data_IF_503918656986
#
_entry.id   IF_503918656986
#
_cell.length_a   1.000
_cell.length_b   1.000
_cell.length_c   1.000
_cell.angle_alpha   90.00
_cell.angle_beta   90.00
_cell.angle_gamma   90.00
#
_symmetry.space_group_name_H-M   'P 1'
#
loop_
_entity.id
_entity.type
_entity.pdbx_description
1 polymer ?
#
# COMPACT_ATOMS: atom_id res chain seq x y z
N UNK A 1 -59.98 -8.61 52.89
CA UNK A 1 -58.94 -7.36 51.62
C UNK A 1 -57.56 -7.92 51.43
N UNK A 2 -57.51 -8.62 50.25
CA UNK A 2 -56.09 -8.76 49.84
C UNK A 2 -55.65 -8.34 48.82
N UNK A 3 -55.07 -7.30 48.93
CA UNK A 3 -54.59 -6.32 47.23
C UNK A 3 -53.16 -7.44 47.25
N UNK A 4 -53.24 -7.93 46.12
CA UNK A 4 -52.47 -9.13 45.16
C UNK A 4 -51.42 -7.43 44.20
N UNK A 5 -50.55 -6.79 45.23
CA UNK A 5 -49.52 -6.05 44.12
C UNK A 5 -48.73 -6.73 42.69
N UNK A 6 -49.26 -6.31 41.77
CA UNK A 6 -48.49 -7.24 40.42
C UNK A 6 -47.11 -6.45 40.45
N UNK A 7 -45.72 -6.96 40.82
CA UNK A 7 -44.86 -6.76 40.62
C UNK A 7 -44.59 -7.44 39.38
N UNK A 8 -45.17 -6.68 38.02
CA UNK A 8 -44.90 -7.23 36.79
C UNK A 8 -44.87 -6.28 35.66
N UNK A 9 -43.20 -5.17 35.24
CA UNK A 9 -43.79 -4.39 34.18
C UNK A 9 -42.99 -3.36 34.26
N UNK A 10 -41.94 -3.46 35.09
CA UNK A 10 -40.70 -2.35 35.29
C UNK A 10 -39.60 -2.70 34.68
N UNK A 11 -39.26 -3.67 34.73
CA UNK A 11 -37.59 -4.36 34.18
C UNK A 11 -37.66 -4.36 33.20
N UNK A 12 -38.67 -4.83 32.53
CA UNK A 12 -38.83 -5.03 31.00
C UNK A 12 -38.30 -3.94 30.29
N UNK A 13 -39.34 -2.21 30.23
CA UNK A 13 -38.65 -1.05 29.70
C UNK A 13 -37.36 -0.53 30.06
N UNK A 14 -37.09 -0.69 31.09
CA UNK A 14 -35.60 -0.70 32.02
C UNK A 14 -34.27 -0.94 30.56
N UNK A 15 -34.66 -2.37 30.70
CA UNK A 15 -33.65 -3.23 29.66
C UNK A 15 -33.76 -2.62 28.37
N UNK A 16 -35.04 -2.77 27.64
CA UNK A 16 -35.03 -1.58 26.73
C UNK A 16 -34.96 -0.68 26.50
N UNK A 17 -34.55 0.37 27.65
CA UNK A 17 -34.22 1.78 27.25
C UNK A 17 -32.32 1.95 27.32
N UNK A 18 -31.73 1.10 28.37
CA UNK A 18 -30.25 0.75 28.43
C UNK A 18 -30.14 0.45 27.17
N UNK A 19 -30.55 -0.80 26.29
CA UNK A 19 -30.03 -1.62 25.48
C UNK A 19 -30.81 -0.77 24.00
N UNK A 20 -31.44 0.60 24.06
CA UNK A 20 -31.28 1.38 23.19
C UNK A 20 -30.66 2.25 23.24
N UNK A 21 -30.33 2.94 24.58
CA UNK A 21 -29.44 3.83 24.46
C UNK A 21 -28.05 3.52 24.45
N UNK A 22 -27.30 2.47 24.74
CA UNK A 22 -26.17 1.66 24.27
C UNK A 22 -25.79 1.63 22.87
N UNK A 23 -26.97 0.90 21.90
CA UNK A 23 -27.32 0.64 20.97
C UNK A 23 -26.95 2.16 20.05
N UNK A 24 -27.36 3.51 20.81
CA UNK A 24 -27.61 4.79 19.61
C UNK A 24 -26.17 5.17 20.29
N UNK A 25 -25.66 5.21 21.48
CA UNK A 25 -24.03 5.51 21.55
C UNK A 25 -23.53 4.89 20.96
N UNK A 26 -23.32 3.68 20.18
CA UNK A 26 -22.59 2.95 19.41
C UNK A 26 -22.63 3.80 18.48
N UNK A 27 -24.14 3.75 17.55
CA UNK A 27 -23.76 3.94 16.32
C UNK A 27 -23.20 5.42 16.11
N UNK A 28 -23.44 6.14 17.25
CA UNK A 28 -22.91 7.79 17.00
C UNK A 28 -21.57 8.07 16.85
N UNK A 29 -20.83 6.89 18.01
CA UNK A 29 -19.78 6.67 17.87
C UNK A 29 -19.26 6.08 16.54
N UNK A 30 -19.73 5.17 15.65
CA UNK A 30 -20.01 4.34 14.40
C UNK A 30 -19.71 5.99 12.73
N UNK A 31 -20.60 6.17 13.23
CA UNK A 31 -20.85 8.13 12.29
C UNK A 31 -19.54 8.80 12.42
N UNK A 32 -18.96 8.89 13.54
CA UNK A 32 -17.82 9.76 13.45
C UNK A 32 -16.86 9.44 13.53
N UNK A 33 -16.68 7.92 13.43
CA UNK A 33 -15.52 7.18 12.88
C UNK A 33 -14.97 7.30 11.70
N UNK A 34 -16.32 7.08 10.76
CA UNK A 34 -15.67 7.33 9.25
C UNK A 34 -15.21 8.62 8.97
N UNK A 35 -15.13 9.67 9.61
CA UNK A 35 -14.16 10.94 9.20
C UNK A 35 -12.92 10.89 9.62
N UNK A 36 -12.53 9.70 10.50
CA UNK A 36 -10.78 9.69 10.66
C UNK A 36 -10.27 8.71 9.48
N UNK A 37 -11.22 8.35 9.08
CA UNK A 37 -10.78 6.95 7.80
C UNK A 37 -9.85 7.74 6.78
N UNK A 38 -10.79 9.34 6.76
CA UNK A 38 -10.36 10.02 5.53
C UNK A 38 -9.06 10.68 5.47
N UNK A 39 -8.14 10.75 6.50
CA UNK A 39 -6.99 11.46 6.85
C UNK A 39 -5.86 10.36 6.84
N UNK A 40 -6.08 9.15 7.10
CA UNK A 40 -5.55 7.75 6.85
C UNK A 40 -5.46 7.39 5.65
N UNK A 41 -6.59 7.61 4.38
CA UNK A 41 -7.59 7.24 3.62
C UNK A 41 -6.02 7.78 2.36
N UNK A 42 -5.83 9.06 2.37
CA UNK A 42 -4.55 9.68 1.66
C UNK A 42 -3.30 8.98 1.43
N UNK A 43 -2.82 8.37 2.77
CA UNK A 43 -1.51 7.88 2.98
C UNK A 43 -1.55 6.40 2.67
N UNK A 44 -2.74 5.89 2.81
CA UNK A 44 -2.90 4.52 2.44
C UNK A 44 -3.18 4.41 0.92
N UNK A 45 -3.76 5.60 0.06
CA UNK A 45 -3.56 5.44 -1.47
C UNK A 45 -2.57 5.58 -1.61
N UNK A 46 -1.55 6.33 -0.85
CA UNK A 46 -0.11 6.94 -1.63
C UNK A 46 0.68 5.57 -1.50
N UNK A 47 0.31 5.12 -0.01
CA UNK A 47 1.19 3.66 -0.02
C UNK A 47 1.06 2.68 -0.88
N UNK A 48 -0.27 2.24 -1.33
CA UNK A 48 -0.90 1.34 -2.34
C UNK A 48 0.05 1.71 -3.49
N UNK A 49 -0.29 2.94 -3.94
CA UNK A 49 0.11 3.46 -5.66
C UNK A 49 1.50 3.02 -5.76
N UNK A 50 2.44 3.14 -4.78
CA UNK A 50 3.60 3.12 -4.70
C UNK A 50 4.37 2.01 -4.16
N UNK A 51 3.33 1.06 -3.73
CA UNK A 51 3.88 -0.41 -3.94
C UNK A 51 3.49 -1.03 -5.24
N UNK A 52 2.43 -0.26 -5.86
CA UNK A 52 1.61 -0.77 -6.80
C UNK A 52 3.00 -1.04 -8.17
N UNK A 53 3.41 0.14 -8.29
CA UNK A 53 4.36 0.89 -9.06
C UNK A 53 5.51 0.22 -9.06
N UNK A 54 6.49 -0.06 -7.85
CA UNK A 54 7.12 -0.88 -7.60
C UNK A 54 6.98 -2.30 -7.69
N UNK A 55 5.84 -2.97 -7.27
CA UNK A 55 6.04 -4.36 -7.80
C UNK A 55 5.88 -4.49 -9.43
N UNK A 56 4.78 -3.29 -10.19
CA UNK A 56 5.28 -3.76 -11.53
C UNK A 56 6.72 -3.58 -11.98
N UNK A 57 7.74 -2.80 -11.62
CA UNK A 57 8.62 -2.75 -12.08
C UNK A 57 9.86 -3.58 -11.78
N UNK A 58 9.27 -4.35 -10.40
CA UNK A 58 10.25 -5.39 -10.28
C UNK A 58 9.55 -6.46 -10.98
N UNK A 59 8.53 -6.88 -11.82
CA UNK A 59 7.86 -8.00 -12.34
C UNK A 59 8.47 -8.11 -13.94
N UNK A 60 8.65 -6.24 -14.07
CA UNK A 60 9.18 -6.59 -15.83
C UNK A 60 10.59 -6.79 -15.76
N UNK A 61 11.43 -6.57 -14.91
CA UNK A 61 12.81 -6.78 -14.67
C UNK A 61 12.91 -8.61 -14.82
N UNK A 62 11.51 -9.26 -13.81
CA UNK A 62 11.83 -10.65 -13.75
C UNK A 62 11.24 -11.32 -15.05
N UNK A 63 10.59 -10.76 -15.21
CA UNK A 63 10.05 -11.38 -17.03
C UNK A 63 11.10 -11.07 -17.46
N UNK A 64 11.89 -9.97 -17.96
CA UNK A 64 13.35 -10.01 -18.55
C UNK A 64 14.23 -11.16 -18.34
N UNK A 65 14.34 -11.45 -16.85
CA UNK A 65 15.47 -12.60 -16.34
C UNK A 65 14.62 -13.79 -16.62
N UNK A 66 13.54 -14.41 -17.13
CA UNK A 66 13.11 -15.35 -17.31
C UNK A 66 13.32 -15.72 -18.34
N UNK A 67 13.78 -15.18 -19.57
CA UNK A 67 13.51 -15.05 -20.96
C UNK A 67 15.05 -16.57 -21.10
N UNK A 68 14.93 -16.76 -22.70
CA UNK A 68 15.20 -18.51 -22.65
C UNK A 68 17.07 -18.40 -22.59
N UNK A 69 17.80 -17.39 -22.63
CA UNK A 69 18.67 -17.02 -22.02
C UNK A 69 18.96 -16.23 -20.84
N UNK A 70 19.70 -16.05 -20.30
CA UNK A 70 19.95 -14.76 -19.00
C UNK A 70 20.42 -13.49 -20.02
N UNK A 71 20.08 -12.53 -19.79
CA UNK A 71 20.41 -11.23 -21.05
C UNK A 71 21.61 -11.03 -20.20
N UNK A 72 23.11 -10.60 -20.89
CA UNK A 72 24.21 -9.93 -21.28
C UNK A 72 24.03 -8.94 -20.35
N UNK A 73 23.37 -7.96 -20.08
CA UNK A 73 23.11 -6.43 -19.15
C UNK A 73 22.21 -7.08 -17.81
N UNK A 74 22.08 -8.44 -17.64
CA UNK A 74 21.10 -9.14 -16.18
C UNK A 74 21.60 -8.18 -15.04
N UNK A 75 23.06 -7.91 -14.72
CA UNK A 75 23.55 -7.42 -13.34
C UNK A 75 22.73 -5.88 -13.47
N UNK A 76 22.73 -4.94 -14.50
CA UNK A 76 22.06 -3.73 -14.74
C UNK A 76 20.47 -4.01 -14.53
N UNK A 77 19.97 -5.21 -14.96
CA UNK A 77 18.54 -5.33 -14.93
C UNK A 77 18.39 -5.12 -13.03
N UNK A 78 18.52 -5.83 -12.45
CA UNK A 78 18.86 -6.00 -10.91
C UNK A 78 19.29 -4.78 -9.94
N UNK A 79 19.50 -3.88 -10.82
CA UNK A 79 20.21 -2.65 -10.40
C UNK A 79 18.90 -2.05 -10.89
N UNK A 80 18.04 -2.42 -11.37
CA UNK A 80 16.68 -1.38 -11.48
C UNK A 80 16.85 -0.61 -13.39
N UNK A 81 17.79 -0.93 -13.47
CA UNK A 81 17.99 -0.60 -15.75
C UNK A 81 17.51 -0.69 -16.32
N UNK A 82 16.49 -1.75 -16.35
CA UNK A 82 15.52 -2.42 -17.69
C UNK A 82 13.98 -2.26 -17.51
N UNK A 83 13.38 -1.49 -16.40
CA UNK A 83 11.95 -0.92 -16.58
C UNK A 83 11.59 0.31 -17.41
N UNK A 84 10.56 -0.17 -17.45
CA UNK A 84 9.30 0.77 -18.37
C UNK A 84 8.85 1.12 -17.17
N UNK A 85 8.59 2.81 -16.70
CA UNK A 85 8.53 3.73 -16.36
C UNK A 85 6.91 3.92 -16.52
N UNK A 86 6.54 4.20 -17.44
CA UNK A 86 4.99 4.20 -17.43
C UNK A 86 4.22 3.13 -17.60
N UNK A 87 4.50 1.88 -17.26
CA UNK A 87 3.75 0.87 -17.13
C UNK A 87 3.76 0.78 -15.15
N UNK A 88 4.80 0.98 -15.20
CA UNK A 88 4.67 1.11 -13.55
C UNK A 88 3.61 1.87 -13.00
N UNK A 89 3.66 3.48 -13.49
CA UNK A 89 3.10 4.38 -13.16
C UNK A 89 1.90 4.34 -13.39
N UNK A 90 1.12 3.07 -14.18
CA UNK A 90 -0.29 2.62 -14.54
C UNK A 90 -0.71 1.89 -13.58
N UNK A 91 -0.01 1.27 -13.23
CA UNK A 91 0.13 0.49 -12.16
C UNK A 91 -0.20 1.69 -10.78
N UNK A 92 0.63 2.15 -10.85
CA UNK A 92 0.23 3.33 -9.10
C UNK A 92 -0.93 4.35 -9.66
N UNK A 93 -1.79 4.52 -11.13
CA UNK A 93 -2.68 5.10 -10.81
C UNK A 93 -3.67 4.04 -10.80
N UNK A 94 -4.31 2.79 -11.08
CA UNK A 94 -5.00 1.85 -10.71
C UNK A 94 -5.15 1.59 -9.71
N UNK A 95 -4.53 1.61 -8.57
CA UNK A 95 -4.23 1.72 -7.31
C UNK A 95 -4.64 2.63 -6.25
N UNK A 96 -4.34 3.92 -7.13
CA UNK A 96 -4.65 5.09 -6.16
C UNK A 96 -6.48 5.13 -6.74
N UNK A 97 -6.36 5.14 -7.52
CA UNK A 97 -8.06 4.96 -7.74
C UNK A 97 -8.66 4.15 -6.96
N UNK A 98 -8.27 2.55 -6.78
CA UNK A 98 -8.80 1.86 -5.48
C UNK A 98 -9.28 2.52 -5.06
N UNK A 99 -8.01 3.37 -4.02
CA UNK A 99 -8.50 3.55 -2.87
C UNK A 99 -8.93 5.58 -3.24
N UNK A 100 -9.88 5.52 -4.08
CA UNK A 100 -10.67 6.99 -4.04
C UNK A 100 -9.82 8.19 -4.38
N UNK A 101 -8.28 8.14 -4.35
CA UNK A 101 -7.81 9.16 -4.94
C UNK A 101 -7.09 8.97 -6.21
N UNK A 102 -6.85 10.70 -6.88
CA UNK A 102 -5.77 10.27 -8.49
C UNK A 102 -4.39 10.71 -8.28
N UNK A 103 -3.62 10.59 -9.27
CA UNK A 103 -2.48 10.21 -8.89
C UNK A 103 -1.81 11.45 -9.51
N UNK A 104 -1.53 12.51 -8.41
CA UNK A 104 -0.93 13.66 -8.75
C UNK A 104 0.73 13.53 -9.49
N UNK A 105 1.57 12.60 -8.96
CA UNK A 105 2.64 12.43 -9.27
C UNK A 105 3.62 10.78 -9.34
N UNK A 106 4.17 10.53 -10.52
CA UNK A 106 5.12 9.28 -10.13
C UNK A 106 6.07 9.63 -10.86
N UNK A 107 7.33 8.83 -10.35
CA UNK A 107 8.81 9.44 -10.59
C UNK A 107 9.55 8.07 -10.36
N UNK A 108 10.64 7.65 -11.37
CA UNK A 108 11.76 6.64 -10.77
C UNK A 108 12.50 7.59 -9.56
N UNK A 109 13.16 6.67 -8.65
CA UNK A 109 13.75 6.89 -7.52
C UNK A 109 14.61 5.62 -7.74
N UNK A 110 15.81 6.38 -7.36
CA UNK A 110 17.53 6.00 -7.31
C UNK A 110 18.16 6.14 -6.16
N UNK A 111 17.92 5.63 -5.34
CA UNK A 111 19.10 5.56 -3.87
C UNK A 111 20.24 4.34 -4.34
N UNK A 112 19.72 4.22 -2.23
CA UNK A 112 20.18 2.34 -1.74
C UNK A 112 19.39 1.56 -2.79
N UNK A 113 18.51 2.21 -2.84
CA UNK A 113 17.27 0.76 -3.80
C UNK A 113 16.95 2.04 -4.62
N UNK A 114 16.17 1.03 -5.61
CA UNK A 114 15.42 1.33 -6.82
C UNK A 114 13.72 1.16 -6.83
N UNK A 115 13.13 2.25 -7.13
CA UNK A 115 11.57 2.00 -7.10
C UNK A 115 10.94 3.62 -7.50
N UNK A 116 10.10 3.71 -7.06
CA UNK A 116 8.63 4.80 -7.26
C UNK A 116 8.91 5.56 -6.08
N UNK A 117 8.17 7.23 -6.50
CA UNK A 117 8.10 7.79 -5.54
C UNK A 117 6.78 8.61 -5.84
N UNK A 118 5.44 8.53 -5.82
CA UNK A 118 3.99 8.72 -5.81
C UNK A 118 3.26 9.26 -5.25
N UNK A 119 3.00 10.26 -5.52
CA UNK A 119 2.03 11.33 -4.45
C UNK A 119 0.95 11.04 -5.38
N UNK A 120 -0.42 11.51 -4.29
CA UNK A 120 -1.65 11.31 -4.88
C UNK A 120 -2.60 12.58 -3.94
N UNK A 121 -3.87 12.46 -4.24
CA UNK A 121 -4.66 13.62 -3.74
C UNK A 121 -5.99 12.57 -4.19
N UNK A 122 -6.75 12.75 -2.77
CA UNK A 122 -7.76 12.28 -2.77
C UNK A 122 -9.38 12.74 -3.36
N UNK A 123 -10.56 11.73 -3.88
CA UNK A 123 -11.41 12.54 -4.97
C UNK A 123 -12.48 13.25 -3.97
N UNK A 124 -12.12 12.85 -2.64
CA UNK A 124 -13.24 13.29 -1.75
C UNK A 124 -12.27 14.17 -0.55
N UNK A 125 -13.05 15.22 -0.58
CA UNK A 125 -12.27 16.24 0.43
C UNK A 125 -12.36 15.46 2.21
N UNK A 126 -11.47 16.29 2.72
CA UNK A 126 -11.45 15.82 4.22
C UNK A 126 -12.69 16.21 4.96
N UNK A 127 -13.51 15.45 5.10
CA UNK A 127 -14.54 15.74 6.26
C UNK A 127 -15.09 17.01 5.85
N UNK A 128 -16.10 17.42 6.63
CA UNK A 128 -17.46 18.43 7.17
C UNK A 128 -16.29 19.24 8.11
N UNK A 129 -15.45 20.33 7.55
CA UNK A 129 -14.43 21.02 8.30
C UNK A 129 -15.27 22.22 8.75
N UNK A 130 -15.41 21.91 10.32
CA UNK A 130 -15.60 22.58 11.29
C UNK A 130 -15.22 24.09 11.18
N UNK A 131 -14.25 24.52 10.52
CA UNK A 131 -13.38 25.92 10.23
C UNK A 131 -14.18 26.42 8.71
N UNK A 132 -14.69 27.26 8.90
CA UNK A 132 -15.16 28.14 7.72
C UNK A 132 -14.19 28.25 6.32
N UNK A 133 -14.35 27.92 5.90
CA UNK A 133 -13.51 28.12 4.36
C UNK A 133 -12.54 26.77 3.94
N UNK A 134 -12.61 25.60 4.42
CA UNK A 134 -12.20 24.11 4.23
C UNK A 134 -13.12 23.22 4.19
N UNK A 135 -14.04 23.50 3.44
CA UNK A 135 -14.84 22.35 3.29
C UNK A 135 -14.66 21.73 2.12
N UNK A 136 -13.77 22.47 1.12
CA UNK A 136 -13.13 21.70 -0.25
C UNK A 136 -11.75 20.97 -0.06
N UNK A 137 -11.59 20.95 0.75
CA UNK A 137 -9.73 20.87 0.95
C UNK A 137 -9.61 19.10 0.46
N UNK A 138 -8.89 18.64 -0.45
CA UNK A 138 -8.91 17.36 -0.62
C UNK A 138 -7.21 16.94 0.41
N UNK A 139 -7.34 15.73 0.73
CA UNK A 139 -6.03 15.09 1.39
C UNK A 139 -5.02 14.79 -0.03
N UNK A 140 -3.72 15.33 0.64
CA UNK A 140 -2.48 15.38 -0.43
C UNK A 140 -1.56 14.25 -0.22
N UNK A 141 -0.73 13.21 -0.13
CA UNK A 141 -0.27 12.49 0.37
C UNK A 141 1.06 11.81 -0.57
N UNK A 142 1.95 11.31 -0.17
CA UNK A 142 3.11 10.93 -1.07
C UNK A 142 3.66 9.98 0.16
N UNK A 143 4.21 8.47 -0.90
CA UNK A 143 4.80 7.37 -0.66
C UNK A 143 6.01 7.23 -1.46
N UNK A 144 7.04 6.48 -1.02
CA UNK A 144 8.02 5.58 -1.85
C UNK A 144 8.22 4.01 -1.59
N UNK A 145 7.81 3.77 -2.43
CA UNK A 145 8.39 1.84 -2.44
C UNK A 145 9.53 1.60 -3.69
N UNK A 146 9.89 0.80 -2.73
CA UNK A 146 11.14 0.36 -3.30
C UNK A 146 11.24 -0.93 -3.11
N UNK A 147 12.05 -1.25 -4.33
CA UNK A 147 12.76 -2.77 -4.89
C UNK A 147 13.92 -3.07 -4.05
N UNK A 148 13.91 -4.11 -3.54
CA UNK A 148 14.86 -4.10 -2.44
C UNK A 148 15.45 -6.05 -3.23
N UNK A 149 17.00 -5.90 -4.03
CA UNK A 149 17.51 -7.21 -4.12
C UNK A 149 18.05 -7.83 -2.94
N UNK A 150 17.93 -8.79 -2.79
CA UNK A 150 17.85 -9.76 -1.75
C UNK A 150 19.67 -10.01 -2.11
N UNK A 151 20.24 -10.11 -3.60
CA UNK A 151 21.45 -9.58 -3.66
C UNK A 151 22.10 -8.47 -3.47
N UNK A 152 23.67 -8.52 -2.72
CA UNK A 152 24.37 -7.86 -3.21
C UNK A 152 25.18 -7.64 -3.90
N UNK A 153 26.32 -6.45 -4.59
CA UNK A 153 27.17 -7.07 -5.63
C UNK A 153 28.35 -6.61 -4.71
N UNK A 154 28.99 -7.58 -4.84
CA UNK A 154 30.48 -7.59 -4.24
C UNK A 154 31.33 -7.91 -5.45
N UNK A 155 31.95 -6.77 -6.04
CA UNK A 155 32.99 -6.76 -7.41
C UNK A 155 31.92 -7.08 -8.83
N UNK A 156 31.83 -8.34 -9.27
CA UNK A 156 31.62 -8.60 -10.52
C UNK A 156 30.55 -10.16 -9.78
N UNK A 157 30.66 -10.17 -8.77
CA UNK A 157 29.55 -11.09 -8.21
C UNK A 157 28.26 -10.93 -7.32
N UNK A 158 27.64 -11.43 -7.54
CA UNK A 158 26.15 -11.43 -7.09
C UNK A 158 25.89 -12.34 -5.69
N UNK A 159 26.13 -11.58 -4.28
CA UNK A 159 26.32 -12.34 -3.14
C UNK A 159 24.33 -12.13 -2.38
N UNK A 160 23.74 -13.43 -2.80
CA UNK A 160 22.43 -13.35 -2.51
C UNK A 160 22.22 -14.06 -1.00
N UNK A 161 22.18 -13.34 -0.32
CA UNK A 161 21.63 -13.82 1.43
C UNK A 161 20.99 -15.21 1.53
N UNK A 162 21.24 -16.01 2.42
CA UNK A 162 20.31 -17.13 1.98
C UNK A 162 20.65 -17.96 0.61
N UNK A 163 20.68 -18.12 -0.51
CA UNK A 163 20.67 -18.19 -1.65
C UNK A 163 22.47 -18.44 -2.57
N UNK A 164 22.95 -19.30 -2.12
CA UNK A 164 24.34 -19.54 -1.95
C UNK A 164 24.31 -19.55 -3.62
N UNK A 165 25.77 -18.57 -4.15
CA UNK A 165 25.93 -18.63 -5.35
C UNK A 165 25.13 -19.33 -6.69
N UNK A 166 23.98 -18.93 -6.37
CA UNK A 166 22.64 -18.86 -7.46
C UNK A 166 22.54 -18.79 -9.01
N UNK A 167 23.29 -17.97 -9.25
CA UNK A 167 23.39 -17.73 -10.63
C UNK A 167 24.69 -17.89 -11.00
N UNK A 168 24.74 -18.53 -11.73
CA UNK A 168 25.84 -19.90 -12.41
C UNK A 168 24.75 -19.17 -13.56
N UNK A 169 26.02 -18.46 -14.70
CA UNK A 169 25.38 -17.65 -16.09
C UNK A 169 25.03 -18.92 -16.95
N UNK A 170 25.78 -20.33 -16.56
CA UNK A 170 25.32 -21.61 -17.26
C UNK A 170 24.11 -22.55 -17.07
N UNK A 171 24.16 -22.02 -15.98
CA UNK A 171 22.93 -23.17 -14.93
C UNK A 171 21.45 -22.27 -14.16
N UNK A 172 20.62 -21.63 -14.81
CA UNK A 172 19.16 -21.28 -14.01
C UNK A 172 18.43 -22.13 -13.31
N UNK A 173 18.56 -23.82 -13.49
CA UNK A 173 17.66 -24.42 -13.16
C UNK A 173 17.19 -24.81 -12.07
N UNK A 174 18.56 -24.15 -10.97
CA UNK A 174 18.24 -24.59 -9.54
C UNK A 174 17.55 -23.11 -8.68
N UNK A 175 16.94 -21.95 -9.21
CA UNK A 175 17.06 -20.79 -8.40
C UNK A 175 14.90 -21.23 -8.38
N UNK A 176 15.07 -20.38 -6.70
CA UNK A 176 13.21 -20.56 -6.61
C UNK A 176 13.23 -19.34 -7.21
N UNK A 177 11.46 -19.38 -7.52
CA UNK A 177 10.93 -18.28 -8.31
C UNK A 177 11.71 -16.48 -8.04
N UNK A 178 12.13 -16.52 -9.49
CA UNK A 178 13.40 -15.20 -9.80
C UNK A 178 12.35 -13.53 -8.65
N UNK A 179 11.01 -14.23 -8.55
CA UNK A 179 10.32 -12.74 -7.92
C UNK A 179 10.74 -12.85 -6.41
N UNK A 180 11.55 -14.23 -5.46
CA UNK A 180 12.09 -14.06 -4.57
C UNK A 180 13.52 -13.53 -4.21
N UNK A 181 13.93 -12.84 -5.51
CA UNK A 181 15.61 -12.08 -5.31
C UNK A 181 15.06 -10.99 -4.83
N UNK A 182 13.61 -10.36 -4.62
CA UNK A 182 13.35 -9.03 -5.17
C UNK A 182 12.13 -8.91 -4.02
N UNK A 183 12.64 -7.68 -2.66
CA UNK A 183 11.74 -7.66 -1.47
C UNK A 183 11.30 -6.22 -2.23
N UNK A 184 9.77 -6.19 -2.27
CA UNK A 184 9.11 -5.04 -2.18
C UNK A 184 8.67 -4.26 -0.95
N UNK A 185 9.19 -2.79 -0.63
CA UNK A 185 8.77 -2.04 0.58
C UNK A 185 8.52 -0.75 0.73
N UNK A 186 7.79 -0.37 1.77
CA UNK A 186 8.26 1.30 2.00
C UNK A 186 9.48 2.00 2.78
N UNK A 187 9.44 2.93 2.30
CA UNK A 187 10.50 4.00 2.92
C UNK A 187 9.68 5.63 2.88
N UNK A 188 10.90 6.05 3.73
CA UNK A 188 10.59 7.46 4.17
C UNK A 188 10.34 8.52 2.76
N UNK A 189 9.77 9.03 1.79
CA UNK A 189 10.07 9.68 0.52
C UNK A 189 10.36 11.17 0.90
N UNK A 190 10.51 11.47 2.10
CA UNK A 190 11.43 12.57 2.50
C UNK A 190 13.44 12.64 2.62
#
# INVERSE_FOLDING_TARGET
MHSRQREAGQAFPIYITVVAGLLFLAFAYFVVGESADQRNGAQGAADAAALAAARDARDQIVEELLGPKLPDDWADLILGRGFGPGAACQAADEYAQKNDSDRTSCRPYYGEYWGFTVGVETKKTIGDSVIPGTADEKGEAKARGVVVPKCSLSGAKLDCDGLGSLIDPDDLGSVPDLTDLFTVRLIDPN
#
